data_IF_822512555232
#
_entry.id   IF_822512555232
#
_cell.length_a   1.000
_cell.length_b   1.000
_cell.length_c   1.000
_cell.angle_alpha   90.00
_cell.angle_beta   90.00
_cell.angle_gamma   90.00
#
_symmetry.space_group_name_H-M   'P 1'
#
loop_
_entity.id
_entity.type
_entity.pdbx_description
1 polymer ?
#
# COMPACT_ATOMS: atom_id res chain seq x y z
N UNK A 1 -58.11 27.70 -28.58
CA UNK A 1 -56.23 26.85 -28.68
C UNK A 1 -55.91 26.19 -27.89
N UNK A 2 -56.19 25.35 -27.67
CA UNK A 2 -56.12 24.31 -26.71
C UNK A 2 -54.27 23.75 -26.65
N UNK A 3 -53.42 24.68 -25.42
CA UNK A 3 -52.37 24.28 -25.16
C UNK A 3 -52.42 22.73 -24.12
N UNK A 4 -52.41 22.24 -24.26
CA UNK A 4 -52.23 21.13 -23.45
C UNK A 4 -50.90 21.06 -22.52
N UNK A 5 -51.83 21.18 -20.86
CA UNK A 5 -50.88 21.03 -19.77
C UNK A 5 -50.00 19.56 -19.99
N UNK A 6 -48.83 19.21 -19.90
CA UNK A 6 -48.37 18.01 -19.75
C UNK A 6 -47.71 17.84 -18.48
N UNK A 7 -48.11 17.04 -17.81
CA UNK A 7 -48.12 16.94 -16.47
C UNK A 7 -45.85 16.73 -16.55
N UNK A 8 -45.38 16.68 -15.51
CA UNK A 8 -43.97 16.93 -15.09
C UNK A 8 -43.26 15.50 -15.70
N UNK A 9 -42.18 15.21 -16.31
CA UNK A 9 -41.71 13.81 -16.90
C UNK A 9 -41.01 13.40 -15.37
N UNK A 10 -41.37 12.33 -15.60
CA UNK A 10 -41.07 11.22 -14.05
C UNK A 10 -39.28 10.52 -14.54
N UNK A 11 -38.89 11.82 -15.29
CA UNK A 11 -37.49 11.11 -15.65
C UNK A 11 -36.80 11.61 -14.09
N UNK A 12 -36.61 10.43 -13.35
CA UNK A 12 -35.24 10.23 -12.68
C UNK A 12 -33.72 9.92 -13.47
N UNK A 13 -33.17 11.04 -13.61
CA UNK A 13 -31.86 10.88 -14.35
C UNK A 13 -31.14 10.33 -13.49
N UNK A 14 -31.20 9.31 -12.80
CA UNK A 14 -29.85 8.69 -12.22
C UNK A 14 -29.14 7.56 -13.09
N UNK A 15 -27.95 7.45 -13.07
CA UNK A 15 -26.46 6.91 -14.04
C UNK A 15 -26.31 6.29 -12.56
N UNK A 16 -26.63 4.73 -12.53
CA UNK A 16 -24.84 3.89 -12.27
C UNK A 16 -25.26 2.82 -12.96
N UNK A 17 -23.68 1.85 -13.57
CA UNK A 17 -22.93 0.89 -13.13
C UNK A 17 -24.65 -0.11 -13.34
N UNK A 18 -24.37 -1.33 -14.71
CA UNK A 18 -24.39 -2.74 -14.65
C UNK A 18 -25.03 -3.46 -14.08
N UNK A 19 -25.75 -4.45 -14.24
CA UNK A 19 -25.61 -6.26 -14.43
C UNK A 19 -26.99 -6.62 -15.15
N UNK A 20 -26.85 -8.32 -16.14
CA UNK A 20 -27.61 -8.27 -16.96
C UNK A 20 -28.91 -9.29 -15.70
N UNK A 21 -30.15 -9.01 -16.21
CA UNK A 21 -31.21 -10.36 -16.60
C UNK A 21 -32.27 -10.04 -15.91
N UNK A 22 -34.01 -10.03 -16.57
CA UNK A 22 -35.31 -10.40 -16.51
C UNK A 22 -36.20 -11.29 -15.19
N UNK A 23 -36.70 -11.56 -14.15
CA UNK A 23 -38.04 -11.56 -14.61
C UNK A 23 -39.12 -10.20 -13.79
N UNK A 24 -40.06 -9.85 -14.11
CA UNK A 24 -41.28 -9.27 -12.86
C UNK A 24 -41.72 -10.06 -12.09
N UNK A 25 -42.54 -9.42 -11.28
CA UNK A 25 -43.04 -8.07 -10.94
C UNK A 25 -43.01 -7.56 -9.64
N UNK A 26 -43.69 -6.38 -9.30
CA UNK A 26 -43.58 -5.56 -8.11
C UNK A 26 -44.65 -5.82 -7.04
N UNK A 27 -44.56 -5.30 -5.94
CA UNK A 27 -44.01 -4.24 -4.98
C UNK A 27 -43.28 -4.50 -3.35
N UNK A 28 -42.81 -3.46 -2.89
CA UNK A 28 -42.82 -2.53 -1.47
C UNK A 28 -41.55 -2.90 -1.06
N UNK A 29 -40.81 -0.87 -0.30
CA UNK A 29 -40.54 -0.43 0.21
C UNK A 29 -39.75 -1.13 1.72
N UNK A 30 -38.71 -0.72 1.68
CA UNK A 30 -37.88 -0.74 2.96
C UNK A 30 -37.15 -1.69 4.06
N UNK A 31 -35.99 -1.70 3.74
CA UNK A 31 -35.14 -1.29 4.74
C UNK A 31 -33.49 -1.45 4.38
N UNK A 32 -32.88 0.08 4.49
CA UNK A 32 -31.48 0.20 4.38
C UNK A 32 -30.50 -1.42 5.40
N UNK A 33 -29.88 -2.04 4.07
CA UNK A 33 -28.81 -2.37 4.97
C UNK A 33 -27.75 -3.55 3.27
N UNK A 34 -26.11 -3.30 3.88
CA UNK A 34 -25.10 -3.52 2.90
C UNK A 34 -25.05 -3.81 1.64
N UNK A 35 -24.75 -2.30 1.50
CA UNK A 35 -23.52 -1.80 0.41
C UNK A 35 -22.68 -3.57 0.01
N UNK A 36 -22.90 -3.99 -1.04
CA UNK A 36 -21.58 -5.10 -1.58
C UNK A 36 -20.35 -4.98 -1.35
N UNK A 37 -20.07 -5.21 -0.19
CA UNK A 37 -18.38 -5.08 0.17
C UNK A 37 -17.82 -5.71 -0.86
N UNK A 38 -16.62 -5.04 -1.38
CA UNK A 38 -16.06 -5.26 -2.21
C UNK A 38 -15.01 -6.48 -1.77
N UNK A 39 -15.30 -7.37 -2.22
CA UNK A 39 -14.98 -8.57 -1.51
C UNK A 39 -13.33 -8.22 -1.87
N UNK A 40 -12.53 -8.25 -1.60
CA UNK A 40 -10.93 -8.03 -1.79
C UNK A 40 -10.51 -9.73 -2.85
N UNK A 41 -11.17 -9.15 -4.11
CA UNK A 41 -10.47 -9.96 -5.23
C UNK A 41 -9.06 -10.43 -4.80
N UNK A 42 -8.82 -11.41 -4.59
CA UNK A 42 -6.78 -11.90 -3.86
C UNK A 42 -6.94 -12.06 -5.61
N UNK A 43 -6.85 -10.43 -6.06
CA UNK A 43 -6.06 -10.28 -7.57
C UNK A 43 -4.75 -10.84 -7.37
N UNK A 44 -4.07 -11.93 -7.70
CA UNK A 44 -2.49 -12.23 -7.31
C UNK A 44 -1.86 -10.58 -7.51
N UNK A 45 -0.51 -10.68 -7.26
CA UNK A 45 0.42 -9.48 -6.86
C UNK A 45 0.90 -9.63 -8.67
N UNK A 46 0.88 -10.62 -9.37
CA UNK A 46 0.65 -10.45 -10.80
C UNK A 46 -0.14 -9.96 -11.26
N UNK A 47 -1.44 -9.87 -11.40
CA UNK A 47 -2.58 -9.00 -11.73
C UNK A 47 -2.05 -7.65 -11.74
N UNK A 48 -2.12 -7.20 -10.05
CA UNK A 48 -1.92 -6.54 -9.79
C UNK A 48 -0.99 -5.44 -10.58
N UNK A 49 0.26 -5.88 -10.80
CA UNK A 49 1.44 -5.91 -11.31
C UNK A 49 1.12 -5.26 -12.56
N UNK A 50 0.14 -6.16 -13.57
CA UNK A 50 -0.14 -6.01 -14.62
C UNK A 50 -0.89 -4.99 -14.84
N UNK A 51 -1.47 -4.41 -13.83
CA UNK A 51 -2.69 -3.03 -13.97
C UNK A 51 -2.57 -2.10 -14.03
N UNK A 52 -0.92 -2.03 -13.11
CA UNK A 52 -0.23 -0.49 -13.05
C UNK A 52 1.03 -0.90 -12.82
N UNK A 53 1.53 -1.32 -13.67
CA UNK A 53 3.53 -1.64 -13.76
C UNK A 53 4.46 -0.20 -13.03
N UNK A 54 4.25 0.86 -13.12
CA UNK A 54 4.55 2.43 -12.32
C UNK A 54 4.35 1.98 -11.40
N UNK A 55 3.43 1.46 -10.14
CA UNK A 55 3.14 1.37 -9.11
C UNK A 55 3.88 0.57 -8.09
N UNK A 56 4.12 -0.91 -9.24
CA UNK A 56 5.21 -1.90 -9.06
C UNK A 56 6.13 -1.67 -8.63
N UNK A 57 6.97 -1.16 -9.60
CA UNK A 57 8.30 -0.45 -10.15
C UNK A 57 8.53 0.44 -9.09
N UNK A 58 7.55 1.57 -8.90
CA UNK A 58 8.05 2.40 -7.35
C UNK A 58 8.01 1.77 -6.13
N UNK A 59 7.00 1.04 -5.63
CA UNK A 59 7.70 0.08 -4.81
C UNK A 59 8.55 -0.96 -5.10
N UNK A 60 9.42 -1.32 -5.57
CA UNK A 60 10.31 -1.98 -6.09
C UNK A 60 11.77 -1.31 -5.17
N UNK A 61 11.91 -0.13 -5.71
CA UNK A 61 12.71 1.28 -5.73
C UNK A 61 12.33 1.26 -4.74
N UNK A 62 11.72 1.75 -4.26
CA UNK A 62 11.31 2.21 -2.14
C UNK A 62 11.84 1.54 -1.13
N UNK A 63 11.28 -0.36 -2.00
CA UNK A 63 11.97 -1.33 -0.91
C UNK A 63 13.75 -1.48 -1.02
N UNK A 64 14.25 -1.62 -2.33
CA UNK A 64 15.57 -1.49 -2.49
C UNK A 64 16.18 -0.40 -1.92
N UNK A 65 15.47 0.76 -1.72
CA UNK A 65 16.48 1.84 -1.41
C UNK A 65 16.58 1.75 0.61
N UNK A 66 15.53 1.00 0.64
CA UNK A 66 15.03 1.05 2.32
C UNK A 66 16.29 0.05 2.75
N UNK A 67 16.18 -0.97 2.05
CA UNK A 67 17.22 -2.04 2.16
C UNK A 67 18.73 -1.60 2.13
N UNK A 68 19.17 -1.19 0.96
CA UNK A 68 20.15 -0.10 0.84
C UNK A 68 20.56 0.22 2.24
N UNK A 69 19.56 1.62 2.33
CA UNK A 69 19.72 2.47 3.41
C UNK A 69 20.26 1.60 5.14
N UNK A 70 19.72 0.48 4.69
CA UNK A 70 19.41 -0.53 6.07
C UNK A 70 21.12 -0.77 6.34
N UNK A 71 21.35 -1.32 5.09
CA UNK A 71 22.99 -1.91 4.31
C UNK A 71 23.73 -0.91 4.89
N UNK A 72 23.13 0.09 4.54
CA UNK A 72 25.08 1.54 4.61
C UNK A 72 25.20 1.75 5.77
N UNK A 73 23.77 1.76 6.58
CA UNK A 73 23.83 2.30 8.51
C UNK A 73 24.50 1.14 8.97
N UNK A 74 24.36 0.06 8.77
CA UNK A 74 24.92 -1.38 9.32
C UNK A 74 26.31 -1.40 9.27
N UNK A 75 26.65 -0.96 7.73
CA UNK A 75 28.46 -1.06 7.60
C UNK A 75 28.93 -0.32 7.84
N UNK A 76 28.45 1.74 7.88
CA UNK A 76 29.23 2.49 9.30
C UNK A 76 28.62 2.44 10.52
N UNK A 77 28.11 1.73 10.85
CA UNK A 77 28.17 1.41 12.33
C UNK A 77 29.56 0.44 12.96
N UNK A 78 29.61 -0.90 12.00
CA UNK A 78 30.81 -1.58 12.09
C UNK A 78 31.51 -1.09 12.16
N UNK A 79 32.06 -0.35 10.90
CA UNK A 79 33.02 0.84 10.80
C UNK A 79 33.33 1.09 12.75
N UNK A 80 32.50 1.76 12.46
CA UNK A 80 32.79 2.73 13.71
C UNK A 80 33.20 1.85 14.96
N UNK A 81 32.27 0.47 15.23
CA UNK A 81 33.16 -0.32 16.05
C UNK A 81 34.33 -1.26 16.10
N UNK A 82 34.21 -1.44 14.62
CA UNK A 82 35.87 -1.54 14.51
C UNK A 82 36.99 -1.11 14.64
N UNK A 83 36.89 0.20 14.41
CA UNK A 83 37.92 1.20 15.00
C UNK A 83 37.55 1.32 16.58
N UNK A 84 36.92 1.54 17.52
CA UNK A 84 36.82 1.66 18.56
C UNK A 84 37.36 0.50 19.35
N UNK A 85 36.84 -0.92 18.63
CA UNK A 85 37.42 -2.25 19.06
C UNK A 85 39.11 -1.96 18.58
N UNK A 86 39.61 -1.73 18.11
CA UNK A 86 41.45 -1.49 17.73
C UNK A 86 42.09 -0.44 18.50
N UNK A 87 41.14 0.50 18.89
CA UNK A 87 41.48 1.26 20.20
C UNK A 87 41.73 0.60 21.14
N UNK A 88 40.78 0.48 21.65
CA UNK A 88 40.71 -0.61 23.35
C UNK A 88 41.47 -1.52 23.03
N UNK A 89 41.53 -2.24 22.10
CA UNK A 89 43.06 -3.47 21.87
C UNK A 89 43.98 -2.57 22.47
N UNK A 90 44.20 -1.80 21.52
CA UNK A 90 45.78 -1.04 21.77
C UNK A 90 45.70 -0.30 23.05
N UNK A 91 44.86 0.27 23.79
CA UNK A 91 44.92 0.79 25.04
C UNK A 91 45.21 -0.57 25.84
N UNK A 92 44.37 -1.78 26.31
CA UNK A 92 44.59 -2.75 26.71
C UNK A 92 45.84 -3.75 26.89
N UNK A 93 46.40 -3.37 25.58
CA UNK A 93 48.02 -3.73 24.91
C UNK A 93 49.30 -2.59 25.86
N UNK A 94 49.04 -1.53 25.67
CA UNK A 94 49.65 -0.95 26.40
C UNK A 94 49.96 -0.69 28.15
N UNK A 95 48.27 -0.72 28.11
CA UNK A 95 48.18 -1.28 30.11
C UNK A 95 48.47 -2.65 30.58
N UNK A 96 48.84 -3.23 29.63
CA UNK A 96 48.98 -4.86 29.86
C UNK A 96 50.71 -4.73 30.12
N UNK A 97 51.35 -4.23 29.24
CA UNK A 97 52.48 -3.79 28.62
C UNK A 97 53.26 -2.88 30.25
N UNK A 98 52.33 -2.01 30.71
CA UNK A 98 52.88 -1.27 31.76
C UNK A 98 52.68 -2.18 33.13
N UNK A 99 51.72 -2.86 33.40
CA UNK A 99 51.51 -3.89 34.54
C UNK A 99 52.44 -5.34 34.47
N UNK A 100 52.67 -5.61 33.41
CA UNK A 100 53.83 -6.61 33.52
C UNK A 100 55.62 -5.90 33.72
N UNK A 101 55.41 -4.39 33.47
CA UNK A 101 56.50 -3.92 33.61
C UNK A 101 57.41 -3.67 35.07
#
# INVERSE_FOLDING_TARGET
MLTPKYPQSDTHTFTPASYNAVPAPVPTERISESAPAVAPTRSGVVDAVRANPVVAIAGTLAVGAVVTSMLLAVAITALALSVSGVVLLVLVRILRQELNR
#
